data_IF_924094344721
#
_entry.id   IF_924094344721
#
_cell.length_a   1.000
_cell.length_b   1.000
_cell.length_c   1.000
_cell.angle_alpha   90.00
_cell.angle_beta   90.00
_cell.angle_gamma   90.00
#
_symmetry.space_group_name_H-M   'P 1'
#
loop_
_entity.id
_entity.type
_entity.pdbx_description
1 polymer ?
#
# COMPACT_ATOMS: atom_id res chain seq x y z
N UNK A 1 -20.68 8.23 14.91
CA UNK A 1 -20.54 7.32 13.93
C UNK A 1 -19.06 6.91 13.43
N UNK A 2 -17.83 6.46 13.68
CA UNK A 2 -16.50 6.30 13.21
C UNK A 2 -16.75 4.99 11.87
N UNK A 3 -16.70 5.47 11.20
CA UNK A 3 -16.19 4.11 10.19
C UNK A 3 -14.76 3.46 10.61
N UNK A 4 -14.82 2.04 11.43
CA UNK A 4 -13.75 1.61 10.90
C UNK A 4 -13.71 0.84 9.96
N UNK A 5 -12.59 0.77 8.79
CA UNK A 5 -12.24 0.05 7.65
C UNK A 5 -12.08 -1.62 8.31
N UNK A 6 -13.09 -1.89 8.40
CA UNK A 6 -12.83 -3.58 8.97
C UNK A 6 -12.63 -4.08 7.15
N UNK A 7 -11.34 -4.65 7.05
CA UNK A 7 -11.01 -5.40 5.68
C UNK A 7 -11.44 -6.95 5.77
N UNK A 8 -12.69 -7.57 5.46
CA UNK A 8 -13.81 -8.11 5.71
C UNK A 8 -15.35 -8.30 4.21
N UNK A 9 -14.40 -8.69 3.08
CA UNK A 9 -15.77 -9.62 2.84
C UNK A 9 -14.89 -10.39 1.78
N UNK A 10 -15.15 -11.60 1.74
CA UNK A 10 -14.76 -12.33 0.50
C UNK A 10 -15.01 -12.22 -1.17
N UNK A 11 -15.65 -11.30 -1.42
CA UNK A 11 -16.26 -11.25 -2.90
C UNK A 11 -15.55 -9.81 -3.49
N UNK A 12 -14.63 -9.47 -3.63
CA UNK A 12 -13.52 -8.05 -4.08
C UNK A 12 -12.07 -8.27 -3.59
N UNK A 13 -11.28 -9.46 -4.78
CA UNK A 13 -10.09 -8.85 -4.19
C UNK A 13 -9.62 -7.23 -4.18
N UNK A 14 -9.30 -6.67 -2.89
CA UNK A 14 -7.90 -7.59 -1.60
C UNK A 14 -6.75 -6.37 -2.76
N UNK A 15 -6.85 -5.86 -3.14
CA UNK A 15 -5.64 -4.68 -3.29
C UNK A 15 -6.27 -3.62 -3.58
N UNK A 16 -5.79 -2.98 -2.15
CA UNK A 16 -6.22 -1.27 -2.40
C UNK A 16 -5.11 -0.23 -2.29
N UNK A 17 -5.12 0.36 -3.74
CA UNK A 17 -4.65 1.40 -3.44
C UNK A 17 -5.18 2.43 -3.14
N UNK A 18 -4.48 3.02 -1.41
CA UNK A 18 -4.91 3.87 -0.51
C UNK A 18 -3.94 5.14 -0.76
N UNK A 19 -4.69 6.26 -0.05
CA UNK A 19 -3.45 7.24 0.33
C UNK A 19 -3.51 6.73 1.83
N UNK A 20 -2.85 7.02 2.65
CA UNK A 20 -2.07 6.56 4.11
C UNK A 20 -1.34 7.76 4.52
N UNK A 21 -2.33 7.98 5.63
CA UNK A 21 -1.86 8.68 7.12
C UNK A 21 -1.49 7.84 8.24
N UNK A 22 0.01 7.63 8.43
CA UNK A 22 0.25 7.02 9.46
C UNK A 22 0.29 8.02 10.96
N UNK A 23 -0.86 7.37 11.85
CA UNK A 23 -0.66 7.45 13.57
C UNK A 23 -1.48 9.15 13.85
N UNK A 24 -2.13 9.76 13.17
CA UNK A 24 -2.63 10.96 13.39
C UNK A 24 -3.36 10.80 14.28
N UNK A 25 -3.17 11.51 15.44
CA UNK A 25 -4.55 11.22 16.48
C UNK A 25 -5.59 12.27 16.38
N UNK A 26 -5.98 12.42 15.29
CA UNK A 26 -7.65 13.02 14.56
C UNK A 26 -7.49 12.51 13.20
N UNK A 27 -8.68 12.46 13.01
CA UNK A 27 -9.43 12.55 11.17
C UNK A 27 -9.28 13.01 10.80
N UNK A 28 -7.95 13.07 9.59
CA UNK A 28 -8.20 14.63 8.74
C UNK A 28 -9.61 15.06 7.99
N UNK A 29 -8.94 16.68 8.24
CA UNK A 29 -10.16 17.48 7.94
C UNK A 29 -10.58 16.93 6.53
N UNK A 30 -12.00 16.76 6.17
CA UNK A 30 -12.21 16.96 4.38
C UNK A 30 -11.91 14.74 3.83
N UNK A 31 -13.03 14.76 3.23
CA UNK A 31 -13.09 13.03 2.52
C UNK A 31 -13.16 12.31 3.36
N UNK A 32 -14.30 11.35 3.10
CA UNK A 32 -14.35 9.49 3.79
C UNK A 32 -13.22 8.96 4.26
N UNK A 33 -12.25 9.40 5.41
CA UNK A 33 -11.49 8.96 6.03
C UNK A 33 -11.42 7.98 6.70
N UNK A 34 -10.89 6.39 6.24
CA UNK A 34 -11.09 5.26 7.04
C UNK A 34 -10.52 4.71 8.19
N UNK A 35 -10.67 4.74 9.41
CA UNK A 35 -9.66 4.40 10.66
C UNK A 35 -9.11 2.75 10.23
N UNK A 36 -7.73 2.93 9.75
CA UNK A 36 -6.94 1.49 9.56
C UNK A 36 -6.61 0.86 10.69
N UNK A 37 -7.04 0.27 11.57
CA UNK A 37 -6.11 -0.41 12.91
C UNK A 37 -5.99 -1.89 12.61
N UNK A 38 -4.91 -2.33 13.35
CA UNK A 38 -4.19 -3.55 13.58
C UNK A 38 -3.97 -4.15 11.92
N UNK A 39 -4.24 -3.45 10.48
CA UNK A 39 -3.60 -3.77 9.70
C UNK A 39 -2.19 -4.70 9.74
N UNK A 40 -2.46 -6.25 8.72
CA UNK A 40 -1.49 -7.40 9.31
C UNK A 40 -0.49 -6.66 8.21
N UNK A 41 0.55 -6.21 8.76
CA UNK A 41 1.65 -6.23 7.56
C UNK A 41 3.14 -6.57 8.14
N UNK A 42 3.75 -7.49 7.36
CA UNK A 42 4.96 -8.69 8.05
C UNK A 42 5.16 -9.71 8.10
N UNK A 43 3.67 -10.65 7.89
CA UNK A 43 3.98 -12.15 7.92
C UNK A 43 3.60 -12.95 8.68
N UNK A 44 5.33 -13.39 9.21
CA UNK A 44 5.71 -14.41 10.53
C UNK A 44 6.12 -13.12 11.51
N UNK A 45 6.36 -11.70 10.74
CA UNK A 45 6.95 -10.80 12.72
C UNK A 45 5.88 -10.24 13.34
N UNK A 46 4.55 -10.31 12.72
CA UNK A 46 3.08 -9.77 13.37
C UNK A 46 3.25 -8.46 13.31
N UNK A 47 3.64 -7.75 12.43
CA UNK A 47 4.03 -6.35 12.49
C UNK A 47 2.51 -5.47 12.28
N UNK A 48 1.99 -4.58 12.57
CA UNK A 48 0.64 -3.78 12.15
C UNK A 48 0.78 -2.48 11.79
N UNK A 49 -0.14 -2.13 10.76
CA UNK A 49 -0.25 -0.94 10.25
C UNK A 49 -1.43 -0.12 11.00
N UNK A 50 -0.93 1.00 11.81
CA UNK A 50 -2.09 1.88 12.66
C UNK A 50 -2.50 3.02 11.61
N UNK A 51 -3.50 3.83 11.17
CA UNK A 51 -3.29 4.91 10.82
C UNK A 51 -5.07 5.23 9.95
N UNK A 52 -5.13 6.75 9.18
CA UNK A 52 -5.88 6.82 8.33
C UNK A 52 -5.99 6.60 6.43
N UNK A 53 -6.68 5.69 6.19
CA UNK A 53 -6.96 5.52 4.81
C UNK A 53 -8.00 5.74 4.25
N UNK A 54 -7.57 6.36 2.94
CA UNK A 54 -8.76 6.99 1.60
C UNK A 54 -8.33 5.92 0.43
N UNK A 55 -9.32 5.20 0.29
CA UNK A 55 -9.55 4.14 -1.02
C UNK A 55 -9.12 4.99 -2.06
N UNK A 56 -8.32 5.17 -3.04
CA UNK A 56 -7.99 5.42 -4.01
C UNK A 56 -8.84 4.23 -5.73
N UNK A 57 -9.78 5.12 -6.24
CA UNK A 57 -10.25 4.35 -7.37
C UNK A 57 -8.73 4.59 -8.40
N UNK A 58 -7.95 3.32 -8.22
CA UNK A 58 -7.28 3.07 -9.50
C UNK A 58 -7.74 2.82 -10.33
N UNK A 59 -7.04 3.21 -11.72
CA UNK A 59 -7.27 2.67 -12.95
C UNK A 59 -7.33 1.35 -13.08
N UNK A 60 -8.60 0.83 -13.73
CA UNK A 60 -8.66 -0.74 -13.83
C UNK A 60 -7.72 -1.16 -14.67
N UNK A 61 -7.24 -0.75 -15.66
CA UNK A 61 -5.48 -1.42 -16.12
C UNK A 61 -4.61 -1.63 -15.67
N UNK A 62 -5.00 -0.96 -13.84
CA UNK A 62 -3.38 -1.25 -13.20
C UNK A 62 -4.03 -2.35 -11.94
N UNK A 63 -5.15 -2.81 -12.19
CA UNK A 63 -5.16 -4.37 -11.38
C UNK A 63 -4.14 -4.90 -11.31
N UNK A 64 -3.98 -5.71 -12.30
CA UNK A 64 -2.97 -6.86 -12.57
C UNK A 64 -1.57 -6.30 -12.03
N UNK A 65 -1.13 -5.25 -12.08
CA UNK A 65 -0.08 -4.56 -11.71
C UNK A 65 0.30 -4.28 -9.98
N UNK A 66 -1.07 -3.83 -9.29
CA UNK A 66 -0.92 -3.82 -8.31
C UNK A 66 -1.13 -5.48 -7.49
N UNK A 67 -2.02 -6.33 -8.26
CA UNK A 67 -1.64 -7.73 -7.53
C UNK A 67 -0.06 -8.28 -7.51
N UNK A 68 0.49 -8.12 -8.61
CA UNK A 68 1.52 -8.64 -8.87
C UNK A 68 2.34 -7.64 -7.49
N UNK A 69 2.29 -6.47 -7.16
CA UNK A 69 2.97 -6.30 -6.09
C UNK A 69 2.51 -6.79 -4.95
N UNK A 70 1.50 -7.17 -4.64
CA UNK A 70 0.93 -7.81 -3.27
C UNK A 70 1.41 -8.82 -3.25
N UNK A 71 1.25 -9.77 -4.40
CA UNK A 71 1.91 -11.00 -4.76
C UNK A 71 3.35 -11.23 -4.45
N UNK A 72 4.06 -10.29 -3.86
CA UNK A 72 5.72 -10.14 -4.70
C UNK A 72 5.70 -10.59 -5.37
N UNK A 73 5.76 -10.51 -6.53
CA UNK A 73 6.03 -11.64 -7.98
C UNK A 73 7.15 -11.00 -8.04
N UNK A 74 8.14 -9.84 -7.66
CA UNK A 74 9.34 -9.48 -8.07
C UNK A 74 10.25 -9.73 -7.13
N UNK A 75 9.89 -10.47 -5.79
CA UNK A 75 10.69 -11.04 -4.98
C UNK A 75 11.16 -12.30 -4.81
N UNK A 76 12.81 -11.82 -5.45
CA UNK A 76 13.55 -13.22 -5.76
C UNK A 76 13.88 -14.10 -4.50
N UNK A 77 13.43 -13.74 -3.25
CA UNK A 77 13.38 -14.23 -2.00
C UNK A 77 12.00 -15.38 -1.87
N UNK A 78 12.88 -16.89 -1.58
CA UNK A 78 11.71 -17.94 -1.44
C UNK A 78 10.66 -17.40 -0.21
N UNK A 79 11.03 -16.55 0.62
CA UNK A 79 10.16 -16.64 1.93
C UNK A 79 9.39 -15.17 1.87
N UNK A 80 9.76 -14.45 0.38
CA UNK A 80 9.06 -13.04 0.56
C UNK A 80 9.66 -12.15 1.66
N UNK A 81 8.70 -11.04 1.80
CA UNK A 81 8.76 -10.10 2.80
C UNK A 81 8.51 -11.17 4.39
N UNK A 82 7.98 -12.00 4.49
CA UNK A 82 7.48 -12.95 5.67
C UNK A 82 8.61 -12.42 6.55
N UNK A 83 9.43 -12.41 6.68
CA UNK A 83 10.50 -12.25 7.68
C UNK A 83 11.25 -10.94 8.04
N UNK A 84 10.89 -9.74 7.12
CA UNK A 84 11.42 -8.33 7.22
C UNK A 84 11.79 -7.87 5.82
N UNK A 85 12.63 -7.10 5.70
CA UNK A 85 12.54 -6.47 4.21
C UNK A 85 14.42 -6.07 4.39
N UNK A 86 15.04 -6.94 3.53
CA UNK A 86 16.26 -7.06 3.42
C UNK A 86 16.79 -5.85 2.34
N UNK A 87 17.56 -5.38 2.50
CA UNK A 87 17.94 -4.42 1.61
C UNK A 87 18.18 -4.87 -0.18
N UNK A 88 18.06 -6.64 -0.38
CA UNK A 88 17.84 -6.84 -2.06
C UNK A 88 16.65 -6.43 -1.64
N UNK A 89 15.38 -7.18 -1.60
CA UNK A 89 14.38 -7.04 -1.27
C UNK A 89 13.75 -5.77 -2.19
N UNK A 90 14.63 -4.61 -1.01
CA UNK A 90 14.36 -2.97 -1.55
C UNK A 90 14.79 -2.88 -2.88
N UNK A 91 15.92 -3.20 -3.46
CA UNK A 91 16.79 -3.16 -4.75
C UNK A 91 15.62 -3.68 -5.47
N UNK A 92 15.04 -4.74 -5.35
CA UNK A 92 14.25 -5.61 -6.19
C UNK A 92 12.65 -4.77 -6.53
N UNK A 93 12.07 -4.94 -5.34
CA UNK A 93 10.84 -3.56 -5.32
C UNK A 93 11.01 -2.29 -6.01
N UNK A 94 12.34 -1.50 -6.25
CA UNK A 94 12.37 -0.42 -7.02
C UNK A 94 12.88 -1.07 -8.37
N UNK A 95 13.54 -1.76 -8.37
CA UNK A 95 13.72 -2.09 -10.28
C UNK A 95 12.34 -2.57 -10.83
N UNK A 96 11.38 -3.03 -10.00
CA UNK A 96 10.46 -3.60 -10.20
C UNK A 96 9.29 -2.71 -10.57
N UNK A 97 9.40 -1.73 -9.74
CA UNK A 97 8.48 -0.50 -9.98
C UNK A 97 8.86 0.86 -11.70
N UNK A 98 10.06 0.52 -11.33
CA UNK A 98 10.63 1.26 -12.24
C UNK A 98 10.45 0.95 -13.65
N UNK A 99 10.48 -0.51 -13.90
CA UNK A 99 10.22 -1.01 -15.00
C UNK A 99 8.65 -1.08 -15.34
N UNK A 100 8.00 -0.91 -14.55
CA UNK A 100 6.52 -0.14 -14.72
C UNK A 100 6.19 0.95 -14.84
N UNK A 101 7.13 2.07 -14.78
CA UNK A 101 7.09 3.15 -14.79
C UNK A 101 6.66 3.94 -13.72
N UNK A 102 6.69 3.19 -12.29
CA UNK A 102 6.56 3.36 -10.96
C UNK A 102 7.74 3.86 -10.32
N UNK A 103 7.40 4.72 -9.56
CA UNK A 103 8.44 5.26 -8.24
C UNK A 103 8.20 4.48 -6.84
N UNK A 104 8.88 4.40 -5.97
CA UNK A 104 9.37 3.45 -4.78
C UNK A 104 8.35 5.33 -3.83
N UNK A 105 8.12 4.73 -3.12
CA UNK A 105 7.46 6.08 -2.17
C UNK A 105 9.00 5.60 -0.69
N UNK A 106 8.58 6.16 0.46
CA UNK A 106 9.11 6.45 1.25
C UNK A 106 9.53 4.25 1.85
N UNK A 107 10.66 4.12 1.52
CA UNK A 107 11.15 2.86 1.45
C UNK A 107 11.35 1.94 2.88
N UNK A 108 11.02 2.99 4.17
CA UNK A 108 11.40 2.19 5.43
C UNK A 108 9.59 1.45 5.87
N UNK A 109 8.72 2.09 5.19
CA UNK A 109 7.23 1.63 5.41
C UNK A 109 6.49 0.32 4.33
N UNK A 110 8.16 -0.22 3.55
CA UNK A 110 8.14 -1.23 2.90
C UNK A 110 8.21 -2.63 4.22
N UNK A 111 7.09 -3.05 3.71
CA UNK A 111 6.98 -4.43 4.89
C UNK A 111 5.39 -5.38 3.80
N UNK A 112 5.79 -6.75 4.33
CA UNK A 112 4.86 -7.23 3.02
C UNK A 112 3.10 -7.12 3.91
N UNK A 113 2.11 -7.17 2.58
CA UNK A 113 0.76 -6.27 2.99
C UNK A 113 1.25 -4.47 2.88
N UNK A 114 2.12 -3.98 3.01
CA UNK A 114 2.01 -2.59 2.72
C UNK A 114 3.13 -2.26 1.92
N UNK A 115 3.14 -1.88 0.58
CA UNK A 115 3.48 -1.40 -0.60
C UNK A 115 4.09 0.39 -0.69
N UNK A 116 4.62 1.13 -0.24
CA UNK A 116 4.59 2.32 -0.52
C UNK A 116 5.34 2.93 -2.01
N UNK A 117 4.73 3.71 -2.55
CA UNK A 117 4.51 4.14 -3.98
C UNK A 117 4.75 5.64 -4.18
N UNK A 118 5.96 6.31 -5.09
CA UNK A 118 5.94 7.96 -4.74
C UNK A 118 4.30 8.72 -4.92
N UNK A 119 4.11 9.88 -5.11
CA UNK A 119 3.40 10.50 -5.13
C UNK A 119 3.63 11.55 -6.03
N UNK A 120 4.45 11.25 -6.78
CA UNK A 120 4.92 12.18 -7.94
C UNK A 120 4.02 12.21 -8.89
N UNK A 121 3.80 13.50 -10.32
CA UNK A 121 2.72 13.87 -11.01
C UNK A 121 2.70 12.58 -11.85
N UNK A 122 3.94 11.87 -12.31
CA UNK A 122 4.37 10.98 -13.53
C UNK A 122 3.42 9.22 -13.23
N UNK A 123 3.66 9.51 -11.12
CA UNK A 123 3.14 7.88 -10.82
C UNK A 123 1.18 8.43 -10.70
N UNK A 124 1.30 9.52 -10.31
CA UNK A 124 -0.32 9.63 -10.24
C UNK A 124 -1.16 9.48 -11.50
N UNK A 125 -0.55 10.07 -12.54
CA UNK A 125 -0.86 9.86 -14.59
C UNK A 125 -0.72 8.52 -14.52
N UNK A 126 -0.06 7.79 -13.95
CA UNK A 126 0.39 6.08 -14.28
C UNK A 126 -0.79 5.58 -14.01
N UNK A 127 -1.67 5.74 -12.21
CA UNK A 127 -2.35 5.48 -11.96
C UNK A 127 -3.35 5.94 -12.03
N UNK A 128 -3.60 6.79 -13.16
CA UNK A 128 -5.14 7.76 -13.11
C UNK A 128 -5.37 7.71 -11.87
N UNK A 129 -4.64 8.68 -10.87
CA UNK A 129 -5.18 8.73 -9.49
C UNK A 129 -5.28 10.51 -9.82
N UNK A 130 -6.30 10.93 -9.26
CA UNK A 130 -6.16 12.54 -8.83
C UNK A 130 -4.87 12.96 -7.82
N UNK A 131 -4.61 14.12 -7.59
CA UNK A 131 -3.42 14.85 -6.16
C UNK A 131 -4.15 14.06 -4.74
N UNK A 132 -2.92 14.57 -4.38
CA UNK A 132 -2.84 13.82 -2.94
C UNK A 132 -4.19 14.74 -2.09
N UNK A 133 -4.94 14.13 -1.59
CA UNK A 133 -6.59 14.65 -0.85
C UNK A 133 -5.44 15.30 0.81
N UNK A 134 -4.36 15.27 1.00
CA UNK A 134 -3.93 15.42 1.88
C UNK A 134 -2.31 15.47 2.46
N UNK A 135 -2.10 16.76 3.09
CA UNK A 135 -0.42 16.82 3.14
C UNK A 135 -0.12 15.58 4.41
N UNK A 136 1.12 14.92 3.76
CA UNK A 136 1.47 14.34 4.44
C UNK A 136 0.94 12.45 4.40
N UNK A 137 0.05 12.81 3.21
CA UNK A 137 -0.12 11.42 3.05
C UNK A 137 0.31 10.84 1.63
N UNK A 138 0.93 9.23 1.80
CA UNK A 138 1.64 8.47 1.50
C UNK A 138 0.74 7.75 0.46
N UNK A 139 1.22 7.28 -0.92
CA UNK A 139 0.18 6.69 -1.26
C UNK A 139 0.97 5.16 -1.45
N UNK A 140 -0.08 4.45 -0.70
CA UNK A 140 0.62 2.77 -0.82
C UNK A 140 -0.36 1.75 -1.43
N UNK A 141 -0.12 0.78 -1.80
CA UNK A 141 -0.50 -0.56 -2.31
C UNK A 141 -0.64 -1.29 -0.89
N UNK A 142 -2.34 -1.13 -0.57
CA UNK A 142 -2.22 -2.43 0.74
C UNK A 142 -2.63 -4.03 0.36
N UNK A 143 -2.17 -4.55 0.88
CA UNK A 143 -2.86 -6.02 0.28
C UNK A 143 -2.98 -7.07 1.59
N UNK A 144 -4.06 -7.77 1.67
CA UNK A 144 -3.82 -9.15 2.63
C UNK A 144 -3.07 -9.44 2.97
N UNK A 145 -2.59 -10.20 3.91
CA UNK A 145 -1.28 -10.74 4.57
C UNK A 145 -1.61 -11.68 5.62
N UNK A 146 -2.77 -12.96 5.08
CA UNK A 146 -3.11 -14.21 5.56
C UNK A 146 -3.35 -15.29 4.80
N UNK A 147 -2.06 -15.98 4.30
CA UNK A 147 -2.39 -17.13 4.44
C UNK A 147 -3.06 -17.88 6.08
#
# INVERSE_FOLDING_TARGET
>A
MRLVHEISDHTKRWWDLVWFLPAAAEQPEGQDWAELRSHPCGGMSCNYLDGWVLPVAGAPACQDMLRDIVDEAWCTDQLGLDYGVSDSAKAEYVGYLAGKGLEPGELSMLQQGAYPLSATNRVLDTLGIGESPASGALLMVLGPNCD
#
